data_IF_199727815704
#
_entry.id   IF_199727815704
#
_cell.length_a   1.000
_cell.length_b   1.000
_cell.length_c   1.000
_cell.angle_alpha   90.00
_cell.angle_beta   90.00
_cell.angle_gamma   90.00
#
_symmetry.space_group_name_H-M   'P 1'
#
loop_
_entity.id
_entity.type
_entity.pdbx_description
1 polymer ?
#
# COMPACT_ATOMS: atom_id res chain seq x y z
N UNK A 1 1.38 -12.85 5.36
CA UNK A 1 2.69 -12.46 6.14
C UNK A 1 2.08 -10.73 6.16
N UNK A 2 2.62 -10.01 4.59
CA UNK A 2 2.43 -8.98 4.50
C UNK A 2 1.19 -7.83 5.55
N UNK A 3 -0.09 -8.58 5.18
CA UNK A 3 -1.12 -8.25 5.78
C UNK A 3 -0.94 -8.01 7.94
N UNK A 4 -0.20 -9.31 8.01
CA UNK A 4 0.31 -8.59 9.51
C UNK A 4 0.95 -8.06 9.82
N UNK A 5 1.87 -7.68 9.50
CA UNK A 5 3.43 -6.62 9.32
C UNK A 5 2.70 -5.13 9.30
N UNK A 6 2.03 -5.17 8.08
CA UNK A 6 1.05 -3.85 7.64
C UNK A 6 0.00 -3.63 9.51
N UNK A 7 -0.11 -4.41 9.76
CA UNK A 7 -1.16 -4.03 11.13
C UNK A 7 -0.39 -4.08 12.14
N UNK A 8 0.96 -4.29 12.44
CA UNK A 8 1.66 -4.24 13.65
C UNK A 8 2.73 -2.98 14.08
N UNK A 9 2.49 -1.83 12.88
CA UNK A 9 3.13 -0.38 12.64
C UNK A 9 4.90 -1.19 12.35
N UNK A 10 5.43 -1.72 11.58
CA UNK A 10 6.54 -2.42 11.05
C UNK A 10 6.35 -2.11 9.89
N UNK A 11 6.43 -0.80 9.63
CA UNK A 11 6.03 -0.63 7.70
C UNK A 11 7.06 -0.94 7.42
N UNK A 12 8.32 -1.25 7.84
CA UNK A 12 10.11 -0.96 7.26
C UNK A 12 9.80 -2.52 7.19
N UNK A 13 9.53 -3.71 8.00
CA UNK A 13 9.72 -5.43 7.57
C UNK A 13 8.77 -5.13 6.69
N UNK A 14 7.70 -4.93 6.89
CA UNK A 14 6.63 -4.99 5.52
C UNK A 14 6.83 -4.84 4.16
N UNK A 15 7.85 -3.40 4.06
CA UNK A 15 8.15 -3.22 2.79
C UNK A 15 9.41 -3.82 2.30
N UNK A 16 9.82 -4.37 3.21
CA UNK A 16 11.27 -5.31 3.14
C UNK A 16 10.91 -6.57 2.70
N UNK A 17 10.20 -7.12 3.32
CA UNK A 17 9.26 -8.39 2.86
C UNK A 17 8.39 -8.40 1.34
N UNK A 18 7.75 -7.29 0.86
CA UNK A 18 7.43 -6.59 -0.22
C UNK A 18 8.35 -6.74 -1.21
N UNK A 19 9.34 -5.81 -1.34
CA UNK A 19 10.39 -6.03 -2.26
C UNK A 19 11.37 -7.16 -2.50
N UNK A 20 11.20 -8.11 -1.23
CA UNK A 20 12.16 -9.72 -1.66
C UNK A 20 10.53 -10.33 -2.23
N UNK A 21 9.58 -10.11 -2.39
CA UNK A 21 8.65 -10.78 -3.33
C UNK A 21 8.77 -11.21 -4.91
N UNK A 22 9.29 -12.25 -5.45
CA UNK A 22 9.18 -12.10 -6.85
C UNK A 22 8.41 -12.09 -7.59
N UNK A 23 7.18 -12.34 -6.98
CA UNK A 23 6.30 -11.83 -8.18
C UNK A 23 5.08 -10.90 -7.21
N UNK A 24 4.78 -10.05 -7.25
CA UNK A 24 3.52 -9.12 -6.63
C UNK A 24 2.34 -9.11 -7.40
N UNK A 25 1.12 -9.45 -6.48
CA UNK A 25 -0.21 -9.58 -7.11
C UNK A 25 -0.80 -8.85 -6.57
N UNK A 26 -2.17 -8.02 -7.21
CA UNK A 26 -3.33 -6.98 -6.12
C UNK A 26 -3.19 -7.24 -5.00
N UNK A 27 -3.58 -8.41 -4.35
CA UNK A 27 -3.66 -7.99 -2.54
C UNK A 27 -1.95 -7.98 -2.06
N UNK A 28 -0.98 -8.25 -2.45
CA UNK A 28 0.16 -7.97 -1.77
C UNK A 28 0.52 -6.04 -1.79
N UNK A 29 -0.11 -5.51 -2.85
CA UNK A 29 -0.02 -4.09 -3.25
C UNK A 29 -1.21 -3.16 -2.17
N UNK A 30 -2.32 -3.75 -2.36
CA UNK A 30 -3.28 -3.80 -1.66
C UNK A 30 -2.93 -3.56 -0.13
N UNK A 31 -2.49 -4.20 0.30
CA UNK A 31 -2.18 -4.56 1.66
C UNK A 31 -1.10 -3.73 2.03
N UNK A 32 -0.33 -3.30 1.42
CA UNK A 32 1.06 -2.14 1.43
C UNK A 32 0.85 -0.65 1.29
N UNK A 33 -0.36 -0.22 0.49
CA UNK A 33 -0.83 0.49 0.43
C UNK A 33 -1.69 1.02 1.61
N UNK A 34 -2.57 0.03 2.02
CA UNK A 34 -3.63 0.51 3.18
C UNK A 34 -2.51 0.32 4.38
N UNK A 35 -1.14 -0.45 4.41
CA UNK A 35 -0.30 0.10 6.19
C UNK A 35 -0.52 1.37 5.69
N UNK A 36 0.28 1.64 4.33
CA UNK A 36 1.12 3.16 4.31
C UNK A 36 -0.18 4.26 4.74
N UNK A 37 -1.33 4.32 4.44
CA UNK A 37 -2.83 4.91 4.51
C UNK A 37 -3.22 5.17 6.15
N UNK A 38 -3.24 3.64 6.48
CA UNK A 38 -2.81 3.83 7.97
C UNK A 38 -2.27 4.24 9.07
N UNK A 39 -1.17 4.52 8.14
CA UNK A 39 0.11 5.53 9.13
C UNK A 39 0.36 6.48 8.97
N UNK A 40 -0.77 7.42 8.22
CA UNK A 40 -0.47 8.64 7.84
C UNK A 40 0.57 9.11 6.63
N UNK A 41 0.80 8.08 6.08
CA UNK A 41 1.92 8.01 4.89
C UNK A 41 1.21 8.18 3.92
N UNK A 42 0.34 8.96 3.29
CA UNK A 42 -0.19 9.29 1.86
C UNK A 42 0.89 9.05 0.85
N UNK A 43 1.83 10.17 1.26
CA UNK A 43 2.92 10.12 -0.26
C UNK A 43 3.16 9.06 -0.73
N UNK A 44 3.87 8.10 0.30
CA UNK A 44 4.58 6.71 -0.04
C UNK A 44 3.11 5.84 -0.64
N UNK A 45 2.18 6.07 0.14
CA UNK A 45 0.73 5.27 -0.19
C UNK A 45 0.54 5.68 -2.17
N UNK A 46 0.59 6.62 -2.23
CA UNK A 46 0.46 6.81 -3.39
C UNK A 46 1.57 6.36 -4.40
N UNK A 47 2.51 6.74 -4.08
CA UNK A 47 4.27 6.29 -4.69
C UNK A 47 3.88 4.70 -5.31
N UNK A 48 3.78 4.00 -4.05
CA UNK A 48 3.37 2.51 -4.60
C UNK A 48 2.27 2.19 -5.29
N UNK A 49 0.89 2.93 -5.74
CA UNK A 49 0.09 3.22 -6.29
C UNK A 49 0.11 2.91 -8.16
N UNK A 50 1.37 4.32 -7.99
CA UNK A 50 1.67 4.55 -9.28
C UNK A 50 3.03 3.36 -9.82
N UNK A 51 3.42 2.84 -9.11
CA UNK A 51 4.30 1.70 -8.96
C UNK A 51 3.96 0.18 -9.34
N UNK A 52 2.32 0.32 -8.60
CA UNK A 52 1.20 -1.37 -9.07
C UNK A 52 1.37 -0.80 -10.29
N UNK A 53 0.28 0.46 -11.06
CA UNK A 53 0.66 0.70 -12.47
C UNK A 53 1.69 0.50 -13.33
N UNK A 54 2.85 0.44 -13.14
CA UNK A 54 3.81 0.76 -13.51
C UNK A 54 4.31 -1.19 -14.03
N UNK A 55 3.92 -1.77 -13.01
CA UNK A 55 3.80 -3.40 -12.74
C UNK A 55 2.58 -4.12 -13.15
N UNK A 56 1.93 -3.46 -14.26
CA UNK A 56 1.27 -3.79 -15.00
C UNK A 56 -0.12 -4.76 -13.93
N UNK A 57 -0.47 -3.87 -13.26
CA UNK A 57 -1.01 -4.70 -11.39
C UNK A 57 -2.02 -4.08 -11.92
N UNK A 58 -3.72 -4.19 -12.24
CA UNK A 58 -4.70 -3.16 -12.04
C UNK A 58 -4.76 -3.14 -10.40
N UNK A 59 -5.39 -1.98 -10.05
CA UNK A 59 -5.87 -1.35 -8.81
C UNK A 59 -7.08 -2.45 -9.05
N UNK A 60 -7.41 -2.72 -7.41
CA UNK A 60 -9.20 -2.94 -7.33
C UNK A 60 -9.66 -2.03 -6.62
N UNK A 61 -11.09 -1.82 -6.39
CA UNK A 61 -11.98 -1.15 -5.56
C UNK A 61 -11.57 -1.20 -4.30
N UNK A 62 -11.00 -1.88 -4.04
CA UNK A 62 -10.10 -1.38 -2.01
C UNK A 62 -8.97 -0.94 -2.50
N UNK A 63 -8.06 -0.75 -3.31
CA UNK A 63 -6.89 0.11 -3.34
C UNK A 63 -7.44 1.47 -3.59
N UNK A 64 -8.60 1.61 -4.45
CA UNK A 64 -9.11 3.20 -4.57
C UNK A 64 -10.08 3.83 -3.79
N UNK A 65 -10.58 3.20 -2.91
CA UNK A 65 -11.22 3.74 -1.40
C UNK A 65 -10.43 3.74 -0.90
N UNK A 66 -9.00 2.88 -0.56
CA UNK A 66 -8.04 3.64 0.70
C UNK A 66 -7.35 4.76 0.28
N UNK A 67 -6.84 5.00 -1.25
CA UNK A 67 -6.25 5.78 -1.30
C UNK A 67 -7.30 7.42 -1.50
N UNK A 68 -8.08 7.48 -1.49
CA UNK A 68 -9.00 8.20 -1.41
C UNK A 68 -9.34 8.58 0.04
N UNK A 69 -9.69 7.72 1.20
CA UNK A 69 -9.41 7.74 2.51
C UNK A 69 -7.93 8.66 2.81
N UNK A 70 -6.74 7.76 2.44
CA UNK A 70 -5.76 9.11 2.69
C UNK A 70 -5.48 10.35 2.17
N UNK A 71 -6.00 10.75 0.90
CA UNK A 71 -6.58 12.52 0.30
C UNK A 71 -7.21 12.93 1.06
N UNK A 72 -8.21 12.40 1.92
CA UNK A 72 -9.46 12.59 2.84
C UNK A 72 -8.63 13.62 4.06
N UNK A 73 -7.71 12.83 4.83
CA UNK A 73 -6.82 13.02 5.76
C UNK A 73 -5.98 13.74 5.50
N UNK A 74 -5.36 14.28 4.13
CA UNK A 74 -4.35 15.32 3.98
C UNK A 74 -4.56 16.65 4.16
N UNK A 75 -6.42 17.18 4.58
CA UNK A 75 -6.66 18.36 4.95
C UNK A 75 -7.01 18.53 6.32
N UNK A 76 -6.53 17.74 7.34
CA UNK A 76 -6.58 18.40 8.57
C UNK A 76 -5.56 18.97 8.92
#
# INVERSE_FOLDING_TARGET
MISGLATSGDLDAARRVFEQMQTRNVVSWTAMINAYVRNERAQEAFELFQRMHLDNVRPNESTLVSLLQAFKNWEA
#
